data_IF_172688296340
#
_entry.id   IF_172688296340
#
_cell.length_a   1.000
_cell.length_b   1.000
_cell.length_c   1.000
_cell.angle_alpha   90.00
_cell.angle_beta   90.00
_cell.angle_gamma   90.00
#
_symmetry.space_group_name_H-M   'P 1'
#
loop_
_entity.id
_entity.type
_entity.pdbx_description
1 polymer ?
#
# COMPACT_ATOMS: atom_id res chain seq x y z
N UNK A 1 -15.45 -2.36 1.04
CA UNK A 1 -15.55 -1.60 0.13
C UNK A 1 -14.34 -0.02 0.06
N UNK A 2 -14.00 0.16 1.73
CA UNK A 2 -13.30 1.25 1.91
C UNK A 2 -11.53 0.13 2.28
N UNK A 3 -11.79 -1.07 1.98
CA UNK A 3 -10.18 -1.70 1.63
C UNK A 3 -9.69 -1.52 0.56
N UNK A 4 -10.38 -2.11 -0.17
CA UNK A 4 -10.30 -2.13 -1.56
C UNK A 4 -9.79 -0.75 -2.42
N UNK A 5 -10.28 0.46 -1.72
CA UNK A 5 -10.25 1.66 -2.13
C UNK A 5 -8.39 2.29 -1.12
N UNK A 6 -8.26 1.82 -0.25
CA UNK A 6 -7.21 2.49 0.85
C UNK A 6 -5.81 1.25 -0.28
N UNK A 7 -6.58 0.09 -0.45
CA UNK A 7 -4.66 -1.08 -1.39
C UNK A 7 -5.10 -0.40 -2.34
N UNK A 8 -5.97 0.12 -3.05
CA UNK A 8 -5.53 1.30 -4.40
C UNK A 8 -4.74 2.10 -4.64
N UNK A 9 -4.92 3.10 -3.54
CA UNK A 9 -4.40 3.95 -3.21
C UNK A 9 -2.92 4.01 -2.72
N UNK A 10 -2.84 3.08 -2.10
CA UNK A 10 -1.10 2.70 -2.02
C UNK A 10 -0.55 2.45 -2.66
N UNK A 11 -1.05 1.35 -3.66
CA UNK A 11 -0.24 0.55 -4.51
C UNK A 11 0.10 1.58 -6.00
N UNK A 12 -0.85 2.38 -6.18
CA UNK A 12 -0.67 3.35 -6.76
C UNK A 12 0.25 4.24 -6.71
N UNK A 13 0.26 4.97 -5.41
CA UNK A 13 1.33 5.97 -4.90
C UNK A 13 2.96 5.29 -4.67
N UNK A 14 2.78 4.06 -4.41
CA UNK A 14 4.45 3.14 -3.82
C UNK A 14 4.85 3.01 -5.59
N UNK A 15 3.99 2.79 -6.78
CA UNK A 15 4.23 2.28 -8.24
C UNK A 15 5.16 3.79 -9.07
N UNK A 16 4.17 4.97 -8.32
CA UNK A 16 4.82 6.02 -9.14
C UNK A 16 5.86 6.76 -8.35
N UNK A 17 5.69 6.46 -7.15
CA UNK A 17 7.25 6.69 -6.03
C UNK A 17 8.48 6.18 -6.61
N UNK A 18 8.54 4.69 -6.57
CA UNK A 18 9.65 4.13 -6.48
C UNK A 18 9.89 3.02 -8.31
N UNK A 19 8.81 3.86 -9.14
CA UNK A 19 9.06 2.87 -10.24
C UNK A 19 8.89 1.36 -10.22
N UNK A 20 8.10 0.65 -9.19
CA UNK A 20 8.23 -0.59 -9.18
C UNK A 20 7.21 -1.07 -10.33
N UNK A 21 7.21 -2.23 -10.37
CA UNK A 21 6.43 -3.21 -11.56
C UNK A 21 5.42 -3.59 -10.20
N UNK A 22 4.36 -3.41 -10.85
CA UNK A 22 3.08 -3.30 -10.43
C UNK A 22 2.31 -4.82 -10.39
N UNK A 23 2.30 -4.98 -8.96
CA UNK A 23 1.92 -6.64 -9.05
C UNK A 23 0.54 -6.57 -8.87
N UNK A 24 -0.58 -5.76 -8.55
CA UNK A 24 -1.32 -5.33 -8.88
C UNK A 24 -2.33 -5.80 -7.16
N UNK A 25 -3.52 -5.27 -6.83
CA UNK A 25 -4.36 -5.02 -5.54
C UNK A 25 -5.09 -6.66 -5.46
N UNK A 26 -4.41 -7.59 -4.69
CA UNK A 26 -5.14 -8.48 -4.55
C UNK A 26 -6.07 -8.85 -3.05
N UNK A 27 -7.31 -9.77 -3.13
CA UNK A 27 -7.88 -9.85 -1.98
C UNK A 27 -7.31 -11.43 -0.88
N UNK A 28 -7.08 -11.25 -0.30
CA UNK A 28 -6.56 -12.24 0.47
C UNK A 28 -7.44 -12.71 1.87
N UNK A 29 -7.66 -14.23 2.68
CA UNK A 29 -8.23 -13.89 4.14
C UNK A 29 -7.34 -13.95 5.25
N UNK A 30 -5.62 -12.75 5.28
CA UNK A 30 -5.35 -12.37 6.18
C UNK A 30 -6.08 -12.33 7.48
N UNK A 31 -5.12 -12.82 8.53
CA UNK A 31 -6.66 -12.36 9.81
C UNK A 31 -6.56 -11.15 9.99
N UNK A 32 -5.19 -10.29 9.91
CA UNK A 32 -5.06 -8.73 10.51
C UNK A 32 -5.95 -7.68 9.13
N UNK A 33 -5.92 -7.97 8.12
CA UNK A 33 -6.91 -7.57 7.03
C UNK A 33 -8.50 -8.06 7.77
N UNK A 34 -8.65 -9.75 7.58
CA UNK A 34 -9.95 -9.69 7.92
C UNK A 34 -10.61 -9.55 8.92
N UNK A 35 -10.17 -9.46 10.27
CA UNK A 35 -10.51 -9.21 11.91
C UNK A 35 -10.81 -7.33 12.34
N UNK A 36 -9.65 -6.43 10.91
CA UNK A 36 -10.11 -5.27 11.43
C UNK A 36 -11.32 -4.73 11.02
N UNK A 37 -11.85 -3.60 12.29
CA UNK A 37 -13.17 -2.95 11.91
C UNK A 37 -13.32 -1.40 11.72
N UNK A 38 -11.82 -1.47 11.04
CA UNK A 38 -11.08 0.00 10.62
C UNK A 38 -11.25 -0.79 8.60
N UNK A 39 -10.76 0.25 7.57
CA UNK A 39 -10.11 -0.23 6.57
C UNK A 39 -8.54 -0.36 6.65
N UNK A 40 -8.71 -2.05 6.10
CA UNK A 40 -7.11 -2.53 6.26
C UNK A 40 -6.72 -2.86 5.02
N UNK A 41 -5.38 -2.86 4.94
CA UNK A 41 -4.62 -3.52 3.80
C UNK A 41 -3.04 -3.87 4.39
N UNK A 42 -2.70 -5.06 3.81
CA UNK A 42 -1.65 -5.59 3.96
C UNK A 42 -0.55 -5.38 2.72
N UNK A 43 0.93 -4.64 3.09
CA UNK A 43 1.73 -4.59 1.68
C UNK A 43 2.76 -5.13 1.53
N UNK A 44 2.98 -6.20 0.72
CA UNK A 44 4.24 -6.82 0.07
C UNK A 44 4.99 -5.79 -0.62
N UNK A 45 6.30 -5.53 0.29
CA UNK A 45 7.06 -4.49 -0.23
C UNK A 45 8.06 -5.21 -1.31
N UNK A 46 9.00 -6.50 -1.24
CA UNK A 46 9.64 -6.80 -1.89
C UNK A 46 9.77 -8.39 -1.82
N UNK A 47 10.04 -9.20 -2.45
CA UNK A 47 10.70 -10.79 -1.98
C UNK A 47 12.02 -10.66 -1.13
N UNK A 48 12.55 -11.40 -0.20
CA UNK A 48 13.54 -11.92 0.53
C UNK A 48 14.09 -13.24 -0.26
N UNK A 49 13.21 -13.80 -0.66
CA UNK A 49 13.45 -14.92 -1.29
C UNK A 49 14.64 -14.28 -2.64
N UNK A 50 14.61 -13.50 -3.02
CA UNK A 50 15.17 -12.94 -4.29
C UNK A 50 16.09 -12.15 -3.89
N UNK A 51 17.60 -12.35 -3.95
CA UNK A 51 18.74 -12.01 -3.69
C UNK A 51 18.56 -10.25 -3.84
N UNK A 52 18.33 -9.73 -4.86
CA UNK A 52 18.43 -8.33 -5.56
C UNK A 52 17.32 -7.78 -4.96
N UNK A 53 16.23 -8.14 -4.43
CA UNK A 53 15.06 -7.55 -3.51
C UNK A 53 15.45 -7.65 -1.89
N UNK A 54 16.19 -8.77 -1.38
CA UNK A 54 16.47 -8.74 -0.33
C UNK A 54 17.75 -7.33 -0.21
N UNK A 55 18.61 -7.38 -0.78
CA UNK A 55 19.78 -6.17 -0.67
C UNK A 55 18.58 -4.83 -0.94
N UNK A 56 17.92 -4.82 -1.93
CA UNK A 56 16.81 -3.89 -1.86
C UNK A 56 16.17 -3.25 -0.24
N UNK A 57 15.67 -4.42 -0.15
CA UNK A 57 14.99 -4.36 1.24
C UNK A 57 15.84 -3.77 2.55
N UNK A 58 17.12 -4.08 2.67
CA UNK A 58 17.95 -3.48 3.41
C UNK A 58 18.56 -2.08 2.74
N UNK A 59 18.47 -1.55 2.08
CA UNK A 59 18.50 0.08 1.60
C UNK A 59 17.99 0.57 2.32
N UNK A 60 18.72 1.82 3.29
CA UNK A 60 17.81 3.16 4.07
C UNK A 60 16.92 3.98 2.65
N UNK A 61 17.69 3.73 1.47
CA UNK A 61 16.98 4.80 0.33
C UNK A 61 15.48 4.02 -0.65
N UNK A 62 16.11 3.00 -0.36
CA UNK A 62 14.46 1.89 -0.69
C UNK A 62 13.51 2.20 0.56
N UNK A 63 13.91 1.88 1.66
CA UNK A 63 13.04 2.20 2.52
C UNK A 63 12.52 3.53 2.99
N UNK A 64 13.15 4.31 2.65
CA UNK A 64 12.52 5.95 2.65
C UNK A 64 11.56 6.13 1.38
N UNK A 65 11.79 5.48 0.44
CA UNK A 65 10.95 5.57 -0.87
C UNK A 65 9.55 4.92 -0.89
N UNK A 66 9.33 3.59 -0.09
CA UNK A 66 8.64 3.06 0.19
C UNK A 66 7.91 3.81 1.25
N UNK A 67 8.05 4.38 2.42
CA UNK A 67 7.84 4.80 3.62
C UNK A 67 6.64 6.33 2.80
N UNK A 68 7.56 7.21 2.21
CA UNK A 68 7.00 8.13 1.16
C UNK A 68 5.83 7.56 0.30
N UNK A 69 6.14 6.81 -0.56
CA UNK A 69 5.20 6.48 -1.44
C UNK A 69 3.62 5.69 -0.20
N UNK A 70 3.61 4.89 0.88
CA UNK A 70 2.84 4.70 1.77
C UNK A 70 1.98 5.97 2.30
N UNK A 71 2.69 6.67 2.52
CA UNK A 71 2.23 8.14 3.14
C UNK A 71 1.57 8.70 2.39
N UNK A 72 1.60 9.11 1.03
CA UNK A 72 0.70 9.68 -0.50
C UNK A 72 -0.36 8.79 -0.63
N UNK A 73 -0.01 7.80 -0.56
CA UNK A 73 -1.69 6.44 -0.56
C UNK A 73 -1.93 6.92 0.90
N UNK A 74 -1.81 7.24 1.58
CA UNK A 74 -2.57 7.64 2.52
C UNK A 74 -3.31 8.42 2.85
N UNK A 75 -2.88 9.75 2.41
CA UNK A 75 -3.21 11.14 1.91
C UNK A 75 -4.49 10.91 1.04
N UNK A 76 -3.81 10.41 -0.36
CA UNK A 76 -4.71 10.11 -1.21
C UNK A 76 -6.39 9.58 -1.08
N UNK A 77 -5.86 8.57 0.13
CA UNK A 77 -7.04 7.80 0.49
C UNK A 77 -7.94 8.50 1.49
N UNK A 78 -7.86 8.79 2.39
CA UNK A 78 -8.75 9.78 3.14
C UNK A 78 -8.92 11.16 2.50
N UNK A 79 -8.48 11.59 1.70
CA UNK A 79 -8.88 12.66 0.32
C UNK A 79 -10.02 12.05 0.24
N UNK A 80 -9.85 10.83 -0.75
CA UNK A 80 -11.37 10.43 -1.68
C UNK A 80 -12.41 9.52 -0.16
N UNK A 81 -12.20 9.34 0.56
CA UNK A 81 -12.78 8.63 1.68
C UNK A 81 -13.57 9.84 2.05
N UNK A 82 -13.05 10.59 1.92
CA UNK A 82 -13.87 12.23 2.48
C UNK A 82 -15.06 13.28 1.71
N UNK A 83 -14.43 13.17 0.20
CA UNK A 83 -15.39 13.52 -0.55
C UNK A 83 -16.79 11.71 -1.31
N UNK A 84 -16.26 10.54 -0.76
CA UNK A 84 -17.48 9.48 -0.62
C UNK A 84 -17.77 9.41 0.71
N UNK A 85 -17.80 10.44 1.46
CA UNK A 85 -18.54 10.22 2.87
C UNK A 85 -19.34 11.69 3.03
N UNK A 86 -19.42 12.51 2.66
CA UNK A 86 -19.83 14.12 2.53
C UNK A 86 -21.03 13.85 1.78
N UNK A 87 -21.73 12.80 1.46
CA UNK A 87 -22.89 12.48 0.87
C UNK A 87 -23.89 11.80 1.82
N UNK A 88 -23.94 12.26 3.31
CA UNK A 88 -25.22 11.78 4.68
C UNK A 88 -25.06 13.07 5.21
#
# INVERSE_FOLDING_TARGET
MYDALLAQSIQSSIINTNQLSDRRVNSANFYVIKRSVMPAALIEMAFITNPDEEKLLNSPQFQQKMAQGIYQGLDNFFAQAARNGGGR
#
